data_IF_569547511442
#
_entry.id   IF_569547511442
#
_cell.length_a   1.000
_cell.length_b   1.000
_cell.length_c   1.000
_cell.angle_alpha   90.00
_cell.angle_beta   90.00
_cell.angle_gamma   90.00
#
_symmetry.space_group_name_H-M   'P 1'
#
loop_
_entity.id
_entity.type
_entity.pdbx_description
1 polymer ?
#
# COMPACT_ATOMS: atom_id res chain seq x y z
N UNK A 1 17.00 10.83 -16.53
CA UNK A 1 17.04 11.57 -15.36
C UNK A 1 16.60 12.84 -15.28
N UNK A 2 16.24 13.34 -16.31
CA UNK A 2 15.45 14.53 -16.86
C UNK A 2 13.43 14.29 -16.40
N UNK A 3 13.26 13.08 -17.24
CA UNK A 3 12.10 12.84 -17.00
C UNK A 3 11.19 12.18 -15.35
N UNK A 4 12.59 12.00 -14.42
CA UNK A 4 11.65 12.00 -13.21
C UNK A 4 11.91 13.15 -12.67
N UNK A 5 12.17 14.18 -12.38
CA UNK A 5 12.06 15.67 -11.94
C UNK A 5 10.99 16.19 -13.39
N UNK A 6 10.65 15.80 -14.09
CA UNK A 6 9.41 16.58 -14.88
C UNK A 6 8.73 15.70 -14.26
N UNK A 7 7.90 14.16 -14.09
CA UNK A 7 7.30 13.62 -12.93
C UNK A 7 6.84 14.08 -11.99
N UNK A 8 7.83 14.56 -10.97
CA UNK A 8 7.81 14.89 -10.01
C UNK A 8 7.14 16.17 -9.55
N UNK A 9 7.68 17.38 -11.06
CA UNK A 9 6.72 18.79 -11.18
C UNK A 9 5.20 18.87 -11.26
N UNK A 10 5.44 17.83 -12.55
CA UNK A 10 3.86 17.48 -12.29
C UNK A 10 2.89 17.12 -11.26
N UNK A 11 3.87 16.19 -10.70
CA UNK A 11 3.00 15.57 -9.92
C UNK A 11 2.90 16.91 -8.44
N UNK A 12 3.91 17.56 -8.13
CA UNK A 12 3.55 18.74 -7.26
C UNK A 12 2.58 19.59 -7.51
N UNK A 13 1.92 19.90 -8.97
CA UNK A 13 1.59 21.23 -9.46
C UNK A 13 0.06 20.19 -9.28
N UNK A 14 -0.08 19.06 -9.66
CA UNK A 14 -1.16 18.22 -9.49
C UNK A 14 -1.83 18.13 -7.71
N UNK A 15 -0.89 18.03 -7.12
CA UNK A 15 -1.04 17.47 -5.56
C UNK A 15 -1.44 18.17 -4.70
N UNK A 16 -0.84 19.63 -5.20
CA UNK A 16 -1.16 21.22 -4.17
C UNK A 16 -2.44 21.40 -4.59
N UNK A 17 -3.05 21.54 -6.28
CA UNK A 17 -4.09 21.94 -6.84
C UNK A 17 -5.29 21.27 -5.91
N UNK A 18 -5.29 19.99 -6.20
CA UNK A 18 -5.81 19.06 -5.26
C UNK A 18 -5.98 18.50 -3.87
N UNK A 19 -4.91 19.51 -3.08
CA UNK A 19 -5.19 19.30 -1.51
C UNK A 19 -6.27 20.53 -1.35
N UNK A 20 -5.64 21.65 -2.08
CA UNK A 20 -6.67 22.73 -1.85
C UNK A 20 -7.97 22.73 -2.10
N UNK A 21 -7.85 22.06 -3.47
CA UNK A 21 -9.27 21.77 -3.48
C UNK A 21 -10.28 20.54 -2.37
N UNK A 22 -9.56 19.87 -1.92
CA UNK A 22 -9.76 18.77 -0.75
C UNK A 22 -10.47 19.63 0.71
N UNK A 23 -9.03 20.96 0.45
CA UNK A 23 -9.43 21.82 2.01
C UNK A 23 -10.71 22.46 1.66
N UNK A 24 -10.99 23.45 0.73
CA UNK A 24 -12.47 24.28 0.28
C UNK A 24 -13.41 23.41 0.68
N UNK A 25 -13.46 21.77 -0.31
CA UNK A 25 -14.91 21.11 0.17
C UNK A 25 -14.80 20.85 1.84
N UNK A 26 -13.93 20.52 2.34
CA UNK A 26 -13.92 19.88 3.88
C UNK A 26 -14.67 21.19 4.67
N UNK A 27 -14.03 22.44 4.24
CA UNK A 27 -15.07 23.68 5.10
C UNK A 27 -16.62 23.60 4.57
N UNK A 28 -16.76 23.28 3.32
CA UNK A 28 -18.36 23.29 3.05
C UNK A 28 -19.02 22.09 3.47
N UNK A 29 -18.53 20.92 3.50
CA UNK A 29 -18.35 19.82 4.82
C UNK A 29 -18.88 19.96 6.20
N UNK A 30 -18.06 20.62 6.80
CA UNK A 30 -18.15 21.20 7.64
C UNK A 30 -19.74 21.89 8.41
N UNK A 31 -19.96 22.28 7.66
CA UNK A 31 -21.73 22.82 7.38
C UNK A 31 -22.87 21.95 7.09
N UNK A 32 -22.08 21.36 5.95
CA UNK A 32 -23.18 20.10 5.55
C UNK A 32 -22.73 18.56 5.56
N UNK A 33 -22.25 17.96 6.91
CA UNK A 33 -21.79 16.93 6.71
C UNK A 33 -22.33 15.43 6.85
N UNK A 34 -23.37 15.83 6.04
CA UNK A 34 -24.50 14.59 5.31
C UNK A 34 -24.59 14.31 3.71
N UNK A 35 -23.96 15.51 3.57
CA UNK A 35 -23.79 15.73 1.91
C UNK A 35 -22.80 14.80 1.24
N UNK A 36 -23.13 13.57 0.69
CA UNK A 36 -23.01 12.14 0.02
C UNK A 36 -22.12 12.78 -1.25
N UNK A 37 -22.53 13.84 -2.56
CA UNK A 37 -21.83 14.15 -3.32
C UNK A 37 -20.56 14.82 -2.69
N UNK A 38 -20.70 15.73 -1.59
CA UNK A 38 -19.39 16.46 -1.27
C UNK A 38 -18.41 15.24 -0.72
N UNK A 39 -19.01 14.10 0.43
CA UNK A 39 -17.84 13.28 0.63
C UNK A 39 -17.14 12.32 -0.77
N UNK A 40 -17.94 11.83 -1.70
CA UNK A 40 -17.40 11.49 -2.48
C UNK A 40 -16.68 12.48 -3.51
N UNK A 41 -16.94 13.56 -3.79
CA UNK A 41 -15.66 14.43 -4.29
C UNK A 41 -14.47 14.24 -3.59
N UNK A 42 -14.47 14.64 -2.22
CA UNK A 42 -13.58 14.81 -1.26
C UNK A 42 -12.60 13.32 -1.72
N UNK A 43 -13.57 12.22 -1.23
CA UNK A 43 -12.60 10.43 -0.79
C UNK A 43 -11.87 10.64 -2.25
N UNK A 44 -12.97 11.04 -3.39
CA UNK A 44 -11.84 10.29 -5.14
C UNK A 44 -10.87 11.34 -4.63
N UNK A 45 -10.62 12.59 -4.50
CA UNK A 45 -9.38 13.55 -5.06
C UNK A 45 -8.45 12.61 -3.71
N UNK A 46 -8.83 12.77 -2.36
CA UNK A 46 -7.73 11.94 -1.64
C UNK A 46 -6.75 10.65 -2.11
N UNK A 47 -8.12 9.90 -2.60
CA UNK A 47 -7.40 8.17 -3.26
C UNK A 47 -6.86 8.55 -4.50
N UNK A 48 -6.95 9.74 -5.19
CA UNK A 48 -5.91 10.31 -6.89
C UNK A 48 -4.33 10.43 -6.07
N UNK A 49 -4.44 11.36 -4.30
CA UNK A 49 -3.21 11.43 -4.34
C UNK A 49 -2.88 10.37 -3.72
N UNK A 50 -3.52 9.91 -2.71
CA UNK A 50 -2.92 8.59 -2.39
C UNK A 50 -1.74 7.26 -3.47
N UNK A 51 -2.70 7.60 -4.72
CA UNK A 51 -2.43 6.51 -5.77
C UNK A 51 -1.02 7.13 -6.17
N UNK A 52 -1.24 8.55 -6.85
CA UNK A 52 0.20 9.36 -6.95
C UNK A 52 1.40 9.49 -5.70
N UNK A 53 0.94 9.37 -4.75
CA UNK A 53 2.18 9.33 -3.89
C UNK A 53 2.93 8.40 -3.76
N UNK A 54 1.98 6.54 -3.98
CA UNK A 54 2.36 5.33 -3.59
C UNK A 54 3.20 5.57 -5.13
N UNK A 55 3.12 5.35 -6.34
CA UNK A 55 3.72 5.24 -7.52
C UNK A 55 4.98 6.08 -7.45
N UNK A 56 5.19 7.40 -6.84
CA UNK A 56 6.57 7.87 -6.71
C UNK A 56 6.96 7.35 -5.50
N UNK A 57 6.85 6.87 -4.64
CA UNK A 57 7.22 5.80 -3.64
C UNK A 57 7.34 6.79 -2.26
N UNK A 58 6.85 7.88 -2.01
CA UNK A 58 6.35 8.41 -1.00
C UNK A 58 5.45 8.44 0.04
N UNK A 59 6.19 7.21 0.92
CA UNK A 59 6.00 6.46 1.64
C UNK A 59 4.96 6.82 3.13
N UNK A 60 5.53 8.31 3.73
CA UNK A 60 5.04 9.07 4.83
C UNK A 60 3.78 9.68 4.28
N UNK A 61 3.63 10.14 2.86
CA UNK A 61 2.53 11.09 2.13
C UNK A 61 1.52 9.58 1.99
N UNK A 62 1.90 8.71 1.51
CA UNK A 62 0.87 7.37 1.10
C UNK A 62 0.41 7.19 2.39
N UNK A 63 0.94 6.69 3.38
CA UNK A 63 0.48 6.17 5.03
C UNK A 63 -0.53 7.11 5.55
N UNK A 64 -0.57 8.60 5.60
CA UNK A 64 -1.26 9.70 5.90
C UNK A 64 -2.87 9.42 5.20
N UNK A 65 -2.35 9.62 3.55
CA UNK A 65 -3.27 9.65 2.68
C UNK A 65 -4.17 8.42 2.83
N UNK A 66 -4.22 7.32 3.40
CA UNK A 66 -4.47 6.03 3.60
C UNK A 66 -5.50 5.81 4.68
N UNK A 67 -4.96 6.56 5.71
CA UNK A 67 -5.49 6.28 6.95
C UNK A 67 -6.59 7.45 7.04
N UNK A 68 -6.18 8.62 5.89
CA UNK A 68 -7.67 9.41 5.45
C UNK A 68 -9.02 9.02 5.33
N UNK A 69 -8.43 8.31 4.19
CA UNK A 69 -8.81 7.62 3.23
C UNK A 69 -10.58 6.50 3.53
N UNK A 70 -9.64 5.75 4.91
CA UNK A 70 -10.05 5.19 6.12
C UNK A 70 -11.38 5.47 6.51
N UNK A 71 -11.06 6.76 7.14
CA UNK A 71 -12.14 7.66 8.01
C UNK A 71 -13.10 8.37 6.35
N UNK A 72 -13.17 9.13 5.46
CA UNK A 72 -13.90 8.97 4.25
C UNK A 72 -14.88 7.82 3.63
N UNK A 73 -14.34 7.13 4.16
CA UNK A 73 -14.48 5.82 3.10
C UNK A 73 -15.88 5.55 4.31
N UNK A 74 -15.75 5.05 5.49
CA UNK A 74 -16.95 5.09 6.28
C UNK A 74 -17.93 5.75 6.27
N UNK A 75 -17.48 7.28 6.59
CA UNK A 75 -18.64 8.48 6.30
C UNK A 75 -19.43 8.27 5.25
N UNK A 76 -18.90 8.00 3.58
CA UNK A 76 -19.81 8.06 3.05
C UNK A 76 -20.29 6.38 3.07
N UNK A 77 -19.98 5.65 3.25
CA UNK A 77 -21.28 4.83 3.54
C UNK A 77 -21.98 4.85 4.81
N UNK A 78 -22.39 5.79 5.47
CA UNK A 78 -23.04 6.18 6.47
C UNK A 78 -22.66 5.29 7.74
N UNK A 79 -21.56 4.49 7.76
CA UNK A 79 -20.57 3.95 9.10
C UNK A 79 -20.34 4.72 9.98
N UNK A 80 -20.18 5.96 9.48
CA UNK A 80 -19.40 6.79 10.29
C UNK A 80 -20.14 8.46 10.26
N UNK A 81 -20.39 9.50 11.50
CA UNK A 81 -20.94 10.83 11.52
C UNK A 81 -20.10 11.37 11.44
N UNK A 82 -19.66 12.48 10.14
CA UNK A 82 -18.42 13.57 10.99
C UNK A 82 -19.13 14.32 11.30
N UNK A 83 -18.43 14.47 13.15
CA UNK A 83 -18.59 15.61 13.61
C UNK A 83 -17.50 16.59 14.02
N UNK A 84 -17.69 17.69 14.54
CA UNK A 84 -16.76 18.94 14.72
C UNK A 84 -15.52 18.28 14.80
N UNK A 85 -15.31 17.26 16.16
CA UNK A 85 -13.83 16.50 16.78
C UNK A 85 -13.39 15.88 15.50
N UNK A 86 -14.02 14.90 14.61
CA UNK A 86 -13.56 14.39 13.59
C UNK A 86 -13.13 15.16 12.51
N UNK A 87 -13.98 16.28 12.25
CA UNK A 87 -13.45 17.52 10.82
C UNK A 87 -12.41 17.99 11.29
N UNK A 88 -11.78 18.49 12.46
CA UNK A 88 -10.57 19.10 13.16
C UNK A 88 -9.90 17.68 12.83
N UNK A 89 -9.63 16.29 12.92
CA UNK A 89 -8.85 15.58 12.75
C UNK A 89 -8.62 15.21 11.44
N UNK A 90 -9.75 15.67 10.38
CA UNK A 90 -9.20 15.49 8.78
C UNK A 90 -8.04 16.63 8.32
N UNK A 91 -8.90 17.92 8.81
CA UNK A 91 -8.52 18.93 8.19
C UNK A 91 -6.58 19.43 9.31
N UNK A 92 -6.47 18.51 10.33
CA UNK A 92 -5.22 18.57 10.49
C UNK A 92 -4.79 17.72 9.56
N UNK A 93 -4.74 16.77 9.37
CA UNK A 93 -4.33 15.11 8.17
C UNK A 93 -4.00 16.41 6.70
N UNK A 94 -4.96 17.17 6.38
CA UNK A 94 -4.55 17.93 5.03
C UNK A 94 -3.38 19.00 5.71
N UNK A 95 -3.57 19.77 6.30
CA UNK A 95 -2.40 20.48 7.23
C UNK A 95 -0.72 19.70 6.75
N UNK A 96 -0.54 18.36 7.23
CA UNK A 96 0.06 17.29 7.21
C UNK A 96 0.59 16.70 5.42
N UNK A 97 -0.66 17.07 4.98
CA UNK A 97 -0.10 16.46 3.27
C UNK A 97 0.43 17.97 2.90
N UNK A 98 -0.37 18.81 3.34
CA UNK A 98 0.86 20.21 2.80
C UNK A 98 1.71 20.57 2.82
N UNK A 99 2.08 19.79 4.36
CA UNK A 99 3.65 20.49 4.78
C UNK A 99 4.41 19.17 4.22
N UNK A 100 4.01 18.05 4.29
CA UNK A 100 4.99 17.10 3.65
C UNK A 100 4.90 17.49 1.81
N UNK A 101 4.11 17.55 1.19
CA UNK A 101 4.15 18.48 -0.36
C UNK A 101 5.31 19.54 -0.25
N UNK A 102 5.50 20.08 1.19
CA UNK A 102 6.72 21.34 0.62
C UNK A 102 7.68 20.33 1.24
N UNK A 103 7.62 19.81 1.57
CA UNK A 103 9.38 18.78 1.87
C UNK A 103 9.57 18.11 1.03
N UNK A 104 8.87 17.41 -0.02
CA UNK A 104 8.98 17.10 -1.50
C UNK A 104 9.54 17.69 -2.77
N UNK A 105 8.95 18.77 -2.37
CA UNK A 105 9.00 19.89 -3.43
C UNK A 105 10.86 20.44 -2.77
N UNK A 106 11.11 20.74 -1.56
CA UNK A 106 12.36 21.49 -1.46
C UNK A 106 13.32 20.39 -1.47
N UNK A 107 13.05 19.60 -0.80
CA UNK A 107 14.47 18.08 -0.99
C UNK A 107 14.03 16.65 -1.33
N UNK A 108 13.02 16.83 -2.75
CA UNK A 108 12.37 15.48 -3.33
C UNK A 108 12.06 14.45 -2.63
N UNK A 109 11.94 14.55 -1.03
CA UNK A 109 11.35 13.70 -0.59
C UNK A 109 10.61 13.73 0.62
N UNK A 110 9.82 13.05 1.39
CA UNK A 110 8.82 13.06 2.50
C UNK A 110 9.44 12.49 3.88
N UNK A 111 10.80 12.31 3.79
CA UNK A 111 11.13 12.30 4.73
C UNK A 111 12.44 13.00 5.24
N UNK A 112 12.63 14.23 4.59
CA UNK A 112 13.52 15.21 4.82
C UNK A 112 13.46 16.00 6.42
N UNK A 113 12.44 16.09 6.34
CA UNK A 113 11.97 16.91 7.43
C UNK A 113 11.75 15.95 8.77
N UNK A 114 11.32 15.05 8.79
CA UNK A 114 11.80 13.97 9.93
C UNK A 114 10.25 13.94 10.68
N UNK A 115 8.84 14.44 10.11
CA UNK A 115 7.92 14.52 10.53
C UNK A 115 7.40 13.35 10.99
N UNK A 116 6.77 13.79 12.39
CA UNK A 116 6.32 12.35 13.28
C UNK A 116 4.73 12.43 12.76
N UNK A 117 4.10 11.72 12.35
CA UNK A 117 2.94 11.41 11.64
C UNK A 117 2.21 10.68 11.78
N UNK A 118 2.91 9.66 13.21
CA UNK A 118 2.44 8.55 13.76
C UNK A 118 1.01 9.06 14.74
N UNK A 119 0.99 10.31 15.44
CA UNK A 119 0.45 10.77 16.60
C UNK A 119 -1.15 11.29 15.18
N UNK A 120 -1.51 11.18 14.56
CA UNK A 120 -2.02 11.59 13.84
C UNK A 120 -3.10 10.57 13.00
N UNK A 121 -2.36 9.75 12.40
CA UNK A 121 -2.42 8.37 11.86
C UNK A 121 -3.41 7.61 12.87
N UNK A 122 -3.36 7.18 14.28
CA UNK A 122 -3.09 6.12 15.36
C UNK A 122 -4.64 7.52 15.68
N UNK A 123 -5.03 8.43 15.68
CA UNK A 123 -6.27 9.16 15.99
C UNK A 123 -7.45 9.35 14.51
N UNK A 124 -7.06 8.88 13.14
CA UNK A 124 -7.64 8.89 12.31
C UNK A 124 -8.24 7.19 12.18
N UNK A 125 -6.91 6.30 12.74
CA UNK A 125 -7.30 4.71 12.97
C UNK A 125 -8.60 4.76 14.05
N UNK A 126 -8.29 5.01 15.20
CA UNK A 126 -9.36 5.21 16.01
C UNK A 126 -10.88 5.75 15.65
N UNK A 127 -10.92 7.05 15.17
CA UNK A 127 -11.90 7.37 14.40
C UNK A 127 -12.81 6.60 13.65
N UNK A 128 -11.78 6.13 12.58
CA UNK A 128 -12.52 5.02 11.49
C UNK A 128 -12.90 3.32 12.39
N UNK A 129 -12.09 3.13 13.78
CA UNK A 129 -13.03 1.92 14.33
C UNK A 129 -14.05 2.39 14.98
N UNK A 130 -14.31 3.47 15.51
CA UNK A 130 -15.38 3.89 15.53
C UNK A 130 -15.04 4.72 17.50
N UNK A 131 -13.66 4.43 17.94
CA UNK A 131 -13.53 5.39 18.63
C UNK A 131 -13.48 6.85 18.76
N UNK A 132 -14.04 7.79 20.00
CA UNK A 132 -14.33 8.96 19.69
C UNK A 132 -12.80 9.71 20.06
N UNK A 133 -12.53 10.39 19.32
CA UNK A 133 -10.86 11.22 19.43
C UNK A 133 -10.42 11.66 20.88
N UNK A 134 -11.38 11.76 22.11
CA UNK A 134 -11.24 12.33 22.83
C UNK A 134 -10.87 11.29 24.43
N UNK A 135 -10.98 10.22 23.70
CA UNK A 135 -10.40 9.38 24.79
C UNK A 135 -9.06 8.09 25.08
N UNK A 136 -8.26 9.06 24.76
CA UNK A 136 -6.64 8.54 24.81
C UNK A 136 -6.52 8.81 25.97
N UNK A 137 -6.14 8.71 26.88
CA UNK A 137 -5.83 8.27 28.31
C UNK A 137 -6.34 7.52 29.68
N UNK A 138 -5.94 6.10 29.62
CA UNK A 138 -6.29 5.34 30.77
C UNK A 138 -7.20 4.09 30.34
N UNK A 139 -6.63 2.98 29.38
CA UNK A 139 -6.85 1.93 30.27
C UNK A 139 -6.28 0.75 29.09
N UNK A 140 -5.03 -0.01 29.75
CA UNK A 140 -4.64 -1.19 29.31
C UNK A 140 -5.59 -2.38 29.71
N UNK A 141 -6.10 -2.96 28.99
CA UNK A 141 -6.49 -4.52 29.38
C UNK A 141 -7.15 -4.89 28.20
N UNK A 142 -5.92 -5.87 27.87
CA UNK A 142 -5.78 -6.92 27.31
C UNK A 142 -6.69 -8.01 26.92
N UNK A 143 -6.86 -7.81 25.49
CA UNK A 143 -7.47 -9.37 24.86
C UNK A 143 -6.33 -9.66 23.62
N UNK A 144 -5.84 -10.75 23.49
CA UNK A 144 -5.48 -11.60 22.55
C UNK A 144 -4.84 -13.59 23.33
N UNK A 145 -5.30 -14.13 22.80
CA UNK A 145 -5.60 -14.66 21.26
C UNK A 145 -6.20 -15.04 19.90
N UNK A 146 -6.08 -15.03 18.99
CA UNK A 146 -6.08 -15.59 18.01
C UNK A 146 -5.28 -15.46 16.93
N UNK A 147 -4.11 -15.86 16.30
CA UNK A 147 -3.12 -15.77 15.32
C UNK A 147 -3.26 -17.25 14.63
N UNK A 148 -3.32 -17.50 13.66
CA UNK A 148 -2.62 -17.93 11.91
C UNK A 148 -3.18 -18.01 11.23
N UNK A 149 -3.03 -18.17 9.91
CA UNK A 149 -2.37 -17.52 8.98
C UNK A 149 -2.38 -16.97 7.96
N UNK A 150 -3.43 -15.81 7.49
CA UNK A 150 -3.51 -15.23 5.94
C UNK A 150 -2.02 -14.85 4.96
N UNK A 151 -1.88 -15.76 3.76
CA UNK A 151 -0.68 -14.59 2.90
C UNK A 151 -0.88 -15.82 1.79
N UNK A 152 -0.61 -15.07 0.57
CA UNK A 152 -0.98 -14.42 -0.33
C UNK A 152 -1.41 -14.19 -1.48
N UNK A 153 -2.53 -13.19 -2.10
CA UNK A 153 -2.05 -13.32 -3.61
C UNK A 153 -2.47 -11.51 -4.33
N UNK A 154 -2.17 -10.88 -4.65
CA UNK A 154 -1.39 -9.53 -5.17
C UNK A 154 -2.26 -9.88 -6.51
N UNK A 155 -2.77 -8.68 -7.24
CA UNK A 155 -3.57 -8.38 -8.09
C UNK A 155 -3.40 -7.13 -8.93
N UNK A 156 -3.07 -6.16 -8.86
CA UNK A 156 -2.77 -5.11 -10.02
C UNK A 156 -3.89 -4.95 -10.77
N UNK A 157 -4.31 -3.20 -10.73
CA UNK A 157 -5.47 -3.12 -11.79
C UNK A 157 -4.93 -2.01 -11.97
N UNK A 158 -3.86 -1.07 -13.13
CA UNK A 158 -3.70 0.10 -13.72
C UNK A 158 -5.04 0.36 -15.08
N UNK A 159 -5.21 1.51 -15.31
CA UNK A 159 -6.51 1.84 -15.51
C UNK A 159 -6.69 2.05 -17.48
N UNK A 160 -7.66 2.20 -17.61
CA UNK A 160 -8.06 2.83 -19.16
C UNK A 160 -9.49 2.51 -19.70
N UNK A 161 -10.28 2.84 -20.73
CA UNK A 161 -10.85 4.54 -21.25
C UNK A 161 -12.60 4.77 -20.46
N UNK A 162 -12.39 6.20 -20.41
CA UNK A 162 -13.96 6.53 -20.65
C UNK A 162 -14.66 5.75 -21.88
N UNK A 163 -16.13 5.31 -21.74
CA UNK A 163 -16.96 5.05 -22.23
C UNK A 163 -17.85 5.71 -21.35
N UNK A 164 -18.91 6.76 -22.36
CA UNK A 164 -20.12 7.49 -22.37
C UNK A 164 -21.27 6.20 -22.16
N UNK A 165 -21.47 6.01 -20.93
CA UNK A 165 -22.33 4.69 -20.75
C UNK A 165 -24.04 5.42 -20.73
N UNK A 166 -24.47 6.34 -20.97
CA UNK A 166 -25.72 7.02 -21.50
C UNK A 166 -26.74 6.28 -22.02
N UNK A 167 -26.11 4.77 -22.71
CA UNK A 167 -27.68 4.43 -23.89
C UNK A 167 -27.17 2.64 -23.45
N UNK A 168 -27.29 2.60 -22.33
CA UNK A 168 -27.48 0.66 -22.22
C UNK A 168 -28.36 0.67 -20.72
N UNK A 169 -29.44 -0.08 -20.50
CA UNK A 169 -30.11 -0.22 -19.90
C UNK A 169 -29.56 -1.17 -18.89
N UNK A 170 -30.25 -0.71 -17.71
CA UNK A 170 -29.68 -1.62 -15.94
C UNK A 170 -29.38 -3.24 -16.68
N UNK A 171 -30.61 -3.83 -16.92
CA UNK A 171 -31.08 -4.63 -17.37
C UNK A 171 -29.85 -5.68 -18.16
N UNK A 172 -29.44 -4.66 -19.21
CA UNK A 172 -28.29 -5.13 -20.22
C UNK A 172 -27.30 -5.32 -19.91
N UNK A 173 -26.58 -4.21 -18.79
CA UNK A 173 -25.43 -4.47 -18.30
C UNK A 173 -25.37 -5.60 -17.25
N UNK A 174 -25.81 -6.23 -16.14
CA UNK A 174 -25.99 -6.93 -14.90
C UNK A 174 -25.68 -8.42 -15.65
N UNK A 175 -26.77 -8.67 -17.16
CA UNK A 175 -26.57 -9.96 -18.02
C UNK A 175 -25.08 -10.10 -19.04
N UNK A 176 -24.35 -8.91 -18.70
CA UNK A 176 -23.09 -8.84 -19.67
C UNK A 176 -22.07 -9.00 -18.24
N UNK A 177 -22.69 -8.78 -17.44
CA UNK A 177 -21.61 -8.90 -15.87
C UNK A 177 -21.56 -10.41 -15.95
N UNK A 178 -22.86 -11.16 -15.70
CA UNK A 178 -22.86 -12.19 -15.62
C UNK A 178 -22.50 -13.02 -16.34
N UNK A 179 -22.34 -12.96 -17.78
CA UNK A 179 -21.76 -13.67 -19.14
C UNK A 179 -20.28 -13.16 -18.70
N UNK A 180 -19.81 -12.57 -18.61
CA UNK A 180 -17.82 -12.14 -18.38
C UNK A 180 -17.61 -13.28 -17.49
N UNK A 181 -18.48 -13.01 -16.36
CA UNK A 181 -17.93 -13.81 -15.19
C UNK A 181 -18.19 -15.33 -15.29
N UNK A 182 -19.07 -15.67 -16.23
CA UNK A 182 -19.29 -17.21 -16.83
C UNK A 182 -17.76 -17.18 -17.22
N UNK A 183 -17.46 -16.51 -18.45
CA UNK A 183 -16.47 -16.73 -19.32
C UNK A 183 -15.07 -16.69 -18.60
N UNK A 184 -15.02 -16.14 -17.94
CA UNK A 184 -13.55 -16.03 -17.01
C UNK A 184 -13.59 -17.09 -16.02
N UNK A 185 -14.34 -17.84 -15.26
CA UNK A 185 -14.70 -18.81 -14.68
C UNK A 185 -14.34 -20.03 -15.39
N UNK A 186 -14.79 -20.42 -16.54
CA UNK A 186 -14.82 -21.16 -17.52
C UNK A 186 -12.82 -20.98 -18.09
N UNK A 187 -12.51 -20.08 -17.86
CA UNK A 187 -10.84 -20.18 -18.84
C UNK A 187 -9.75 -20.67 -17.50
N UNK A 188 -10.18 -19.69 -16.25
CA UNK A 188 -9.68 -20.12 -14.95
C UNK A 188 -9.81 -21.90 -14.83
N UNK A 189 -11.21 -22.27 -15.14
CA UNK A 189 -11.29 -23.92 -14.67
C UNK A 189 -10.69 -24.76 -15.93
N UNK A 190 -10.34 -24.07 -17.27
CA UNK A 190 -9.52 -24.54 -18.05
C UNK A 190 -8.13 -24.65 -17.87
N UNK A 191 -7.53 -23.67 -17.72
CA UNK A 191 -6.29 -23.29 -16.68
C UNK A 191 -5.96 -24.08 -15.56
N UNK A 192 -6.72 -24.28 -14.81
CA UNK A 192 -6.42 -25.28 -13.73
C UNK A 192 -6.37 -26.76 -14.14
N UNK A 193 -7.47 -26.91 -15.23
CA UNK A 193 -7.32 -28.64 -15.48
C UNK A 193 -5.79 -28.98 -16.28
N UNK A 194 -5.28 -27.96 -17.04
CA UNK A 194 -4.09 -27.91 -18.04
C UNK A 194 -3.03 -28.07 -17.07
N UNK A 195 -3.54 -27.10 -16.06
CA UNK A 195 -1.60 -27.48 -14.85
C UNK A 195 -1.89 -28.60 -14.25
N UNK A 196 -2.81 -29.62 -14.20
CA UNK A 196 -3.28 -30.77 -13.68
C UNK A 196 -2.97 -32.00 -13.96
N UNK A 197 -2.67 -31.69 -15.73
CA UNK A 197 -2.19 -32.68 -16.34
C UNK A 197 -0.43 -32.75 -16.46
N UNK A 198 0.29 -31.81 -16.47
CA UNK A 198 1.90 -31.14 -16.17
C UNK A 198 2.56 -31.65 -15.24
N UNK A 199 1.99 -31.98 -14.17
CA UNK A 199 2.19 -32.37 -12.65
C UNK A 199 2.39 -33.95 -12.99
N UNK A 200 1.74 -34.59 -14.08
CA UNK A 200 1.87 -35.90 -13.64
C UNK A 200 2.75 -37.23 -14.72
N UNK A 201 3.38 -36.22 -15.04
CA UNK A 201 4.32 -37.34 -15.99
C UNK A 201 5.84 -37.11 -15.29
N UNK A 202 5.89 -37.04 -14.13
CA UNK A 202 7.11 -36.94 -13.42
C UNK A 202 7.24 -37.70 -12.62
N UNK A 203 6.75 -39.33 -12.13
CA UNK A 203 7.06 -40.07 -11.28
C UNK A 203 6.51 -41.61 -11.69
N UNK A 204 8.06 -41.79 -12.16
CA UNK A 204 7.60 -43.79 -12.22
C UNK A 204 9.00 -43.95 -11.49
N UNK A 205 8.80 -44.52 -10.74
CA UNK A 205 9.55 -44.81 -9.62
C UNK A 205 10.59 -46.87 -10.17
N UNK A 206 11.66 -46.38 -10.43
CA UNK A 206 12.63 -47.64 -11.15
C UNK A 206 12.89 -48.35 -9.87
N UNK A 207 12.62 -49.44 -9.05
CA UNK A 207 12.85 -50.29 -7.97
C UNK A 207 13.81 -51.47 -8.36
N UNK A 208 15.51 -51.20 -7.43
CA UNK A 208 16.64 -52.13 -7.31
C UNK A 208 17.00 -53.15 -8.59
N UNK A 209 18.28 -52.84 -7.92
CA UNK A 209 19.48 -53.91 -7.53
C UNK A 209 20.88 -54.00 -7.66
N UNK A 210 20.98 -54.40 -6.51
CA UNK A 210 22.46 -54.40 -5.75
C UNK A 210 23.79 -54.34 -6.80
N UNK A 211 25.04 -53.96 -6.74
CA UNK A 211 26.31 -54.51 -5.83
C UNK A 211 27.34 -53.68 -5.29
N UNK A 212 27.74 -54.30 -4.31
CA UNK A 212 29.25 -53.52 -3.55
C UNK A 212 30.20 -55.03 -4.41
N UNK A 213 31.88 -54.39 -5.08
CA UNK A 213 32.76 -53.93 -3.67
C UNK A 213 34.01 -53.24 -4.13
N UNK A 214 34.88 -52.82 -3.18
CA UNK A 214 36.17 -52.45 -3.06
C UNK A 214 36.24 -51.31 -3.93
N UNK A 215 37.65 -50.52 -3.44
CA UNK A 215 38.72 -50.79 -2.73
C UNK A 215 39.82 -49.40 -2.24
N UNK A 216 40.17 -48.97 -1.67
CA UNK A 216 41.67 -48.40 -1.77
C UNK A 216 41.47 -47.04 -1.40
N UNK A 217 42.10 -46.08 -1.20
CA UNK A 217 42.79 -45.98 0.14
C UNK A 217 43.05 -44.70 0.43
N UNK A 218 43.77 -44.94 1.99
CA UNK A 218 44.67 -43.50 2.54
C UNK A 218 44.97 -42.00 2.11
N UNK A 219 45.29 -40.86 2.49
CA UNK A 219 45.77 -40.93 3.77
C UNK A 219 45.52 -39.28 3.91
N UNK A 220 45.60 -38.71 5.08
CA UNK A 220 46.49 -38.07 6.26
C UNK A 220 46.67 -36.69 6.14
N UNK A 221 46.07 -35.27 6.76
CA UNK A 221 46.74 -34.15 7.27
C UNK A 221 47.98 -34.24 7.15
N UNK A 222 48.88 -33.12 7.97
CA UNK A 222 48.60 -31.84 8.12
C UNK A 222 49.32 -30.66 7.95
N UNK A 223 48.78 -29.11 8.34
CA UNK A 223 49.82 -28.50 9.29
C UNK A 223 50.56 -27.21 8.35
N UNK A 224 50.41 -26.31 8.50
CA UNK A 224 50.82 -25.33 8.92
C UNK A 224 52.58 -24.43 8.23
N UNK A 225 52.45 -22.93 8.19
CA UNK A 225 53.77 -21.99 7.84
C UNK A 225 53.47 -20.72 7.91
N UNK A 226 53.93 -19.78 8.96
CA UNK A 226 53.92 -19.09 9.37
C UNK A 226 54.75 -17.86 8.79
N UNK A 227 55.21 -17.06 8.43
CA UNK A 227 56.16 -15.26 8.60
C UNK A 227 55.66 -14.44 8.36
N UNK A 228 55.67 -12.59 9.03
CA UNK A 228 56.81 -12.23 9.27
C UNK A 228 57.59 -11.53 9.10
N UNK A 229 57.04 -10.26 9.72
CA UNK A 229 57.99 -9.17 9.26
C UNK A 229 58.13 -8.33 8.31
N UNK A 230 57.46 -7.05 7.77
CA UNK A 230 58.80 -5.82 8.41
C UNK A 230 58.23 -4.57 8.41
N UNK A 231 58.26 -4.06 9.86
CA UNK A 231 58.47 -2.39 9.72
C UNK A 231 58.43 -1.43 8.72
N UNK A 232 57.86 0.08 8.59
CA UNK A 232 58.32 1.32 8.80
C UNK A 232 57.10 1.65 9.30
N UNK A 233 57.93 3.13 10.43
CA UNK A 233 57.03 4.17 10.23
C UNK A 233 57.48 5.25 9.31
N UNK A 234 56.89 6.40 9.19
CA UNK A 234 56.97 7.84 8.93
C UNK A 234 55.33 8.73 9.33
N UNK A 235 55.78 9.83 10.43
CA UNK A 235 55.00 10.54 10.45
C UNK A 235 55.73 12.04 9.54
N UNK A 236 54.86 12.99 9.47
CA UNK A 236 54.71 14.25 9.55
C UNK A 236 53.57 15.40 9.25
N UNK A 237 52.92 16.07 10.46
CA UNK A 237 53.20 17.47 10.53
C UNK A 237 52.40 18.22 9.00
#
# INVERSE_FOLDING_TARGET
>A
MEDMQEILEDFLVEAFELVEQIDHDLVELESNPEDLELLNRIFRVAHTVKGSSSFLNFDVLTKLTHHMEDVLNKARHGELKITPDIMDVVLESIDRMKTLLNSIRDNGNDTAIGMDIEPICARLTAISEGESPVAATDSNEKSTPQAEPEAPKQEIATPEPEVDVNQLSDSEVEAEIERLLKVRKAEDQARRAQKKQTTNAANKPTNNTANKPAESGEKKVPASGSNASSMDQTIRV
#
